data_IF_647628569608
#
_entry.id   IF_647628569608
#
_cell.length_a   1.000
_cell.length_b   1.000
_cell.length_c   1.000
_cell.angle_alpha   90.00
_cell.angle_beta   90.00
_cell.angle_gamma   90.00
#
_symmetry.space_group_name_H-M   'P 1'
#
loop_
_entity.id
_entity.type
_entity.pdbx_description
1 polymer ?
#
# COMPACT_ATOMS: atom_id res chain seq x y z
N UNK A 1 -2.70 13.99 8.08
CA UNK A 1 -3.47 13.04 7.95
C UNK A 1 -3.35 11.94 9.31
N UNK A 2 -4.72 11.76 10.20
CA UNK A 2 -4.20 11.71 11.50
C UNK A 2 -5.43 10.15 11.61
N UNK A 3 -4.65 9.12 12.76
CA UNK A 3 -5.21 8.18 12.64
C UNK A 3 -6.66 8.13 13.40
N UNK A 4 -6.62 9.38 14.10
CA UNK A 4 -7.40 9.59 15.01
C UNK A 4 -8.95 10.08 13.78
N UNK A 5 -8.49 10.13 12.67
CA UNK A 5 -9.47 10.45 11.44
C UNK A 5 -10.16 8.95 10.66
N UNK A 6 -10.05 7.94 11.04
CA UNK A 6 -10.20 6.95 10.38
C UNK A 6 -11.67 6.67 9.94
N UNK A 7 -12.01 6.60 8.93
CA UNK A 7 -13.63 6.27 8.58
C UNK A 7 -14.29 5.02 8.98
N UNK A 8 -13.11 3.97 9.34
CA UNK A 8 -13.41 2.48 9.57
C UNK A 8 -13.68 2.00 10.95
N UNK A 9 -13.81 3.47 11.49
CA UNK A 9 -14.23 3.36 13.54
C UNK A 9 -13.15 2.64 14.64
N UNK A 10 -12.60 2.59 13.85
CA UNK A 10 -10.67 1.69 14.80
C UNK A 10 -10.21 2.27 15.32
N UNK A 11 -10.45 3.60 15.55
CA UNK A 11 -9.11 4.22 16.45
C UNK A 11 -10.08 5.66 16.48
N UNK A 12 -9.85 5.90 18.56
CA UNK A 12 -10.98 6.50 18.61
C UNK A 12 -11.23 7.84 18.32
N UNK A 13 -12.36 8.66 18.28
CA UNK A 13 -12.32 10.00 18.08
C UNK A 13 -12.62 10.49 16.47
N UNK A 14 -12.17 10.06 15.59
CA UNK A 14 -11.95 9.70 14.07
C UNK A 14 -13.47 10.28 13.64
N UNK A 15 -14.66 9.20 14.11
CA UNK A 15 -15.42 8.83 13.25
C UNK A 15 -16.49 9.74 13.09
N UNK A 16 -16.79 10.71 14.10
CA UNK A 16 -17.24 11.89 13.68
C UNK A 16 -16.74 12.82 12.84
N UNK A 17 -15.94 13.08 12.91
CA UNK A 17 -15.05 13.93 11.78
C UNK A 17 -14.95 12.90 10.41
N UNK A 18 -14.90 11.43 10.44
CA UNK A 18 -14.74 11.17 9.07
C UNK A 18 -16.10 11.05 8.44
N UNK A 19 -17.16 10.96 8.95
CA UNK A 19 -18.66 11.01 8.98
C UNK A 19 -18.72 12.14 8.92
N UNK A 20 -18.52 13.28 8.69
CA UNK A 20 -18.86 14.34 8.38
C UNK A 20 -17.93 14.98 7.19
N UNK A 21 -17.11 14.44 7.32
CA UNK A 21 -15.95 15.13 5.99
C UNK A 21 -16.62 14.78 4.72
N UNK A 22 -16.49 15.52 3.90
CA UNK A 22 -16.90 15.18 2.09
C UNK A 22 -15.68 15.94 1.40
N UNK A 23 -15.12 15.07 0.49
CA UNK A 23 -14.32 15.29 -0.52
C UNK A 23 -14.92 16.25 -1.49
N UNK A 24 -14.64 17.54 -1.67
CA UNK A 24 -14.89 18.41 -2.83
C UNK A 24 -14.80 17.95 -4.17
N UNK A 25 -13.91 16.71 -3.69
CA UNK A 25 -13.42 16.46 -5.62
C UNK A 25 -13.61 14.75 -5.50
N UNK A 26 -13.82 13.86 -6.56
CA UNK A 26 -14.16 12.89 -6.84
C UNK A 26 -12.76 11.86 -6.35
N UNK A 27 -12.74 10.59 -5.36
CA UNK A 27 -11.77 9.89 -5.58
C UNK A 27 -11.04 9.46 -6.82
N UNK A 28 -9.76 8.69 -6.83
CA UNK A 28 -9.40 8.37 -8.26
C UNK A 28 -10.28 6.63 -8.86
N UNK A 29 -10.63 5.82 -7.66
CA UNK A 29 -11.71 4.91 -8.32
C UNK A 29 -12.90 5.44 -8.64
N UNK A 30 -13.14 6.04 -8.46
CA UNK A 30 -14.89 6.98 -8.50
C UNK A 30 -14.54 7.41 -10.15
N UNK A 31 -13.79 8.53 -10.15
CA UNK A 31 -13.32 8.64 -11.60
C UNK A 31 -13.15 7.45 -12.56
N UNK A 32 -12.28 6.44 -12.45
CA UNK A 32 -12.35 5.63 -13.52
C UNK A 32 -13.35 4.32 -13.42
N UNK A 33 -14.12 4.68 -12.40
CA UNK A 33 -15.79 3.70 -12.43
C UNK A 33 -16.46 4.46 -12.99
N UNK A 34 -16.83 6.54 -12.90
CA UNK A 34 -17.39 6.91 -14.15
C UNK A 34 -17.11 6.73 -15.48
N UNK A 35 -15.89 6.51 -15.99
CA UNK A 35 -15.42 6.60 -16.70
C UNK A 35 -16.07 4.66 -17.65
N UNK A 36 -16.28 3.72 -17.16
CA UNK A 36 -16.49 2.99 -16.92
C UNK A 36 -15.86 1.66 -16.67
N UNK A 37 -14.58 2.06 -16.31
CA UNK A 37 -13.92 1.41 -15.77
C UNK A 37 -14.35 -0.11 -14.79
N UNK A 38 -14.06 -1.09 -14.81
CA UNK A 38 -14.33 -1.68 -13.39
C UNK A 38 -13.07 -1.54 -12.37
N UNK A 39 -13.41 -1.47 -11.26
CA UNK A 39 -12.89 -0.86 -10.42
C UNK A 39 -12.61 -2.11 -8.59
N UNK A 40 -11.16 -2.07 -8.31
CA UNK A 40 -11.28 -2.91 -7.58
C UNK A 40 -10.23 -2.54 -6.52
N UNK A 41 -10.46 -3.00 -5.63
CA UNK A 41 -9.69 -2.83 -4.05
C UNK A 41 -9.02 -3.92 -3.60
N UNK A 42 -7.43 -4.45 -3.88
CA UNK A 42 -7.12 -6.01 -3.31
C UNK A 42 -6.17 -5.64 -2.33
N UNK A 43 -5.45 -6.90 -1.38
CA UNK A 43 -4.33 -6.77 -0.63
C UNK A 43 -3.26 -8.04 -1.86
N UNK A 44 -3.37 -8.96 -1.53
CA UNK A 44 -2.83 -9.40 -2.16
C UNK A 44 -3.06 -10.62 -3.05
N UNK A 45 -3.13 -11.23 -4.94
CA UNK A 45 -4.43 -11.51 -5.57
C UNK A 45 -4.58 -13.20 -5.08
N UNK A 46 -3.42 -13.56 -4.31
CA UNK A 46 -3.76 -15.13 -4.06
C UNK A 46 -4.36 -15.29 -2.75
N UNK A 47 -4.54 -14.00 -2.35
CA UNK A 47 -5.52 -13.60 -0.96
C UNK A 47 -6.49 -13.90 -1.00
N UNK A 48 -6.87 -13.01 -1.74
CA UNK A 48 -8.61 -12.73 -2.25
C UNK A 48 -9.25 -11.69 -1.80
N UNK A 49 -8.39 -11.09 -0.34
CA UNK A 49 -8.93 -10.41 0.86
C UNK A 49 -8.93 -8.07 0.28
N UNK A 50 -9.91 -8.14 0.63
CA UNK A 50 -10.09 -6.90 0.42
C UNK A 50 -8.83 -5.49 0.95
N UNK A 51 -8.65 -4.75 0.25
CA UNK A 51 -8.05 -3.95 0.25
C UNK A 51 -8.21 -2.93 1.31
N UNK A 52 -7.08 -2.06 1.86
CA UNK A 52 -7.49 -0.91 3.19
C UNK A 52 -8.71 0.16 2.93
N UNK A 53 -9.56 0.08 3.53
CA UNK A 53 -10.25 1.64 3.06
C UNK A 53 -10.47 2.73 4.72
N UNK A 54 -9.47 2.80 5.54
CA UNK A 54 -9.40 3.55 6.73
C UNK A 54 -9.17 4.93 6.30
N UNK A 55 -9.51 5.26 5.47
CA UNK A 55 -10.14 6.68 4.77
C UNK A 55 -10.88 7.79 5.78
N UNK A 56 -10.26 9.01 6.04
CA UNK A 56 -10.63 9.99 6.79
C UNK A 56 -11.60 11.14 6.22
N UNK A 57 -12.48 10.12 5.42
CA UNK A 57 -13.57 11.35 4.78
C UNK A 57 -14.83 10.01 4.40
N UNK A 58 -16.04 11.01 3.78
CA UNK A 58 -16.86 10.41 3.37
C UNK A 58 -16.67 9.59 2.09
N UNK A 59 -16.93 8.12 2.28
CA UNK A 59 -16.52 7.66 0.78
C UNK A 59 -17.81 6.43 0.61
N UNK A 60 -18.17 6.04 -0.51
CA UNK A 60 -18.90 5.07 -1.22
C UNK A 60 -18.08 3.71 -1.15
N UNK A 61 -18.94 3.00 -0.34
CA UNK A 61 -18.20 1.25 -0.93
C UNK A 61 -18.31 0.84 -2.36
N UNK A 62 -19.33 1.19 -2.73
CA UNK A 62 -19.32 1.02 -4.37
C UNK A 62 -18.42 2.14 -5.00
N UNK A 63 -17.97 2.25 -4.61
CA UNK A 63 -16.84 2.64 -5.38
C UNK A 63 -15.58 1.79 -6.18
N UNK A 64 -15.52 0.82 -5.42
CA UNK A 64 -14.86 -0.42 -5.79
C UNK A 64 -16.18 -1.58 -6.09
N UNK A 65 -15.39 -2.28 -7.28
CA UNK A 65 -16.79 -3.74 -8.06
C UNK A 65 -16.04 -4.85 -7.42
N UNK A 66 -15.07 -5.01 -6.97
CA UNK A 66 -14.03 -5.98 -6.25
C UNK A 66 -13.01 -6.00 -5.74
N UNK A 67 -12.04 -7.08 -5.92
CA UNK A 67 -11.33 -6.97 -4.98
C UNK A 67 -9.76 -7.69 -5.84
N UNK A 68 -10.11 -7.91 -7.43
CA UNK A 68 -9.37 -7.77 -8.08
C UNK A 68 -9.58 -7.99 -9.73
N UNK A 69 -8.95 -7.65 -10.39
CA UNK A 69 -9.64 -7.16 -11.91
C UNK A 69 -10.03 -8.43 -12.87
N UNK A 70 -9.58 -9.49 -12.31
CA UNK A 70 -10.01 -11.25 -12.66
C UNK A 70 -11.73 -10.89 -12.10
N UNK A 71 -12.23 -10.62 -11.41
CA UNK A 71 -13.78 -10.42 -11.49
C UNK A 71 -14.43 -9.79 -12.12
N UNK A 72 -13.92 -8.72 -13.46
CA UNK A 72 -14.49 -7.67 -14.32
C UNK A 72 -15.08 -8.48 -15.34
N UNK A 73 -16.16 -8.32 -16.29
CA UNK A 73 -16.44 -8.60 -17.52
C UNK A 73 -15.44 -8.83 -18.76
N UNK A 74 -15.75 -9.33 -19.45
CA UNK A 74 -14.86 -9.76 -20.36
C UNK A 74 -14.85 -8.47 -21.07
N UNK A 75 -13.58 -7.83 -21.30
CA UNK A 75 -13.56 -7.23 -22.44
C UNK A 75 -13.42 -5.60 -21.66
N UNK A 76 -13.87 -5.75 -20.38
CA UNK A 76 -14.47 -4.15 -19.59
C UNK A 76 -12.46 -3.51 -19.44
N UNK A 77 -12.43 -2.37 -19.35
CA UNK A 77 -10.95 -2.22 -18.50
C UNK A 77 -11.03 -1.81 -16.86
N UNK A 78 -9.93 -2.18 -16.70
CA UNK A 78 -10.27 -1.91 -15.33
C UNK A 78 -9.29 -0.55 -14.31
N UNK A 79 -9.61 -0.42 -13.20
CA UNK A 79 -8.32 -0.41 -12.56
C UNK A 79 -8.20 -0.73 -10.91
N UNK A 80 -6.96 -1.06 -10.88
CA UNK A 80 -7.05 -1.90 -9.75
C UNK A 80 -5.95 -1.41 -8.75
N UNK A 81 -6.15 -1.24 -7.45
CA UNK A 81 -4.96 -1.14 -6.54
C UNK A 81 -4.82 -2.15 -5.75
N UNK A 82 -3.69 -2.54 -4.99
CA UNK A 82 -3.05 -3.86 -4.47
C UNK A 82 -2.61 -2.87 -3.60
N UNK A 83 -3.13 -2.85 -2.24
CA UNK A 83 -2.28 -2.55 -0.86
C UNK A 83 -1.59 -3.48 -0.02
N UNK A 84 -0.24 -3.78 -0.49
CA UNK A 84 0.69 -4.51 0.31
C UNK A 84 1.05 -4.27 1.79
N UNK A 85 1.42 -5.13 2.44
CA UNK A 85 2.09 -4.84 3.49
C UNK A 85 3.45 -4.02 3.63
N UNK A 86 3.56 -2.89 4.09
CA UNK A 86 4.44 -2.01 3.78
C UNK A 86 5.67 -2.59 4.83
N UNK A 87 7.07 -1.84 4.47
CA UNK A 87 8.35 -2.51 5.48
C UNK A 87 8.36 -2.44 7.28
N UNK A 88 7.33 -2.09 7.71
CA UNK A 88 7.15 -2.13 9.03
C UNK A 88 6.58 -3.64 9.69
N UNK A 89 6.24 -4.44 8.88
CA UNK A 89 6.30 -6.44 9.00
C UNK A 89 7.28 -7.00 10.01
N UNK A 90 6.74 -7.31 10.60
CA UNK A 90 7.93 -7.98 11.30
C UNK A 90 8.14 -9.29 11.20
N UNK A 91 6.89 -10.19 10.54
CA UNK A 91 6.87 -11.78 10.36
C UNK A 91 7.32 -12.15 9.46
N UNK A 92 8.38 -11.43 8.11
CA UNK A 92 9.01 -12.05 7.14
C UNK A 92 10.08 -13.31 7.75
N UNK A 93 9.82 -14.08 6.77
CA UNK A 93 11.24 -14.92 6.49
C UNK A 93 12.81 -14.37 6.94
N UNK A 94 13.67 -14.90 7.78
CA UNK A 94 14.89 -14.20 8.01
C UNK A 94 15.90 -14.73 6.78
N UNK A 95 16.30 -13.40 6.24
CA UNK A 95 16.99 -13.66 4.86
C UNK A 95 18.34 -12.59 4.94
N UNK A 96 18.41 -11.31 5.57
CA UNK A 96 19.41 -10.92 5.86
C UNK A 96 20.09 -10.98 7.08
N UNK A 97 21.34 -11.25 6.84
CA UNK A 97 22.36 -10.86 7.83
C UNK A 97 22.28 -9.55 8.91
N UNK A 98 22.00 -9.43 9.80
CA UNK A 98 22.53 -8.62 10.75
C UNK A 98 23.57 -8.00 10.57
N UNK A 99 24.39 -8.50 10.90
CA UNK A 99 26.30 -8.09 10.55
C UNK A 99 26.41 -7.51 9.31
N UNK A 100 25.91 -7.80 8.67
CA UNK A 100 25.98 -7.66 6.50
C UNK A 100 24.94 -6.51 6.49
N UNK A 101 24.74 -5.47 7.75
CA UNK A 101 23.68 -4.03 6.53
C UNK A 101 24.71 -3.27 7.26
N UNK A 102 24.35 -2.39 6.25
CA UNK A 102 24.64 -1.09 6.02
C UNK A 102 23.72 -0.22 6.82
N UNK A 103 23.47 0.36 8.01
CA UNK A 103 22.93 1.45 8.68
C UNK A 103 23.02 2.61 7.77
N UNK A 104 21.96 3.75 8.17
CA UNK A 104 22.25 5.20 7.83
C UNK A 104 23.21 5.98 8.24
N UNK A 105 23.73 6.60 7.87
CA UNK A 105 24.81 7.15 8.80
C UNK A 105 24.91 8.19 10.12
N UNK A 106 23.19 8.36 10.19
CA UNK A 106 22.83 8.54 11.39
C UNK A 106 22.83 8.03 12.41
N UNK A 107 22.04 6.86 12.35
CA UNK A 107 21.92 5.75 13.13
C UNK A 107 23.21 5.24 13.63
N UNK A 108 23.37 5.00 15.32
CA UNK A 108 24.52 4.25 15.96
C UNK A 108 24.34 2.96 15.20
N UNK A 109 26.14 2.81 15.28
CA UNK A 109 26.34 1.07 14.81
C UNK A 109 26.08 0.27 16.09
N UNK A 110 24.98 -0.03 16.33
CA UNK A 110 24.54 -0.83 17.42
C UNK A 110 23.68 -2.36 16.83
N UNK A 111 23.78 -3.44 17.77
CA UNK A 111 23.11 -4.84 17.28
C UNK A 111 22.01 -4.46 17.15
N UNK A 112 21.22 -4.57 18.06
CA UNK A 112 19.61 -4.24 18.37
C UNK A 112 19.33 -3.17 16.88
N UNK A 113 20.12 -2.34 16.36
CA UNK A 113 19.67 -1.36 15.17
C UNK A 113 19.77 -2.60 13.99
N UNK A 114 20.69 -3.05 14.00
CA UNK A 114 20.90 -3.87 12.87
C UNK A 114 20.29 -4.88 12.80
N UNK A 115 19.74 -5.44 13.73
CA UNK A 115 18.44 -6.50 13.81
C UNK A 115 17.30 -5.76 13.51
N UNK A 116 16.89 -4.56 13.53
CA UNK A 116 15.65 -4.07 13.54
C UNK A 116 15.33 -3.38 11.56
N UNK A 117 16.45 -3.44 11.37
CA UNK A 117 17.60 -2.73 10.30
C UNK A 117 17.08 -4.07 9.26
N UNK A 118 17.84 -5.15 9.40
CA UNK A 118 17.92 -6.35 8.58
C UNK A 118 16.69 -6.39 8.58
N UNK A 119 15.52 -6.83 9.56
CA UNK A 119 13.98 -7.03 9.55
C UNK A 119 13.49 -6.35 8.68
N UNK A 120 13.62 -4.92 8.64
CA UNK A 120 13.14 -3.76 7.61
C UNK A 120 13.11 -4.34 6.76
N UNK A 121 14.42 -5.03 5.99
CA UNK A 121 15.05 -5.56 4.57
C UNK A 121 14.19 -6.41 4.42
N UNK A 122 14.54 -7.49 5.02
CA UNK A 122 13.14 -8.81 5.06
C UNK A 122 11.83 -8.32 4.80
N UNK A 123 11.36 -7.96 5.19
CA UNK A 123 10.16 -7.20 4.79
C UNK A 123 10.01 -6.69 3.51
N UNK A 124 10.99 -5.98 2.80
CA UNK A 124 10.57 -5.27 1.54
C UNK A 124 11.39 -6.41 0.35
N UNK A 125 11.90 -7.69 0.73
CA UNK A 125 12.17 -8.76 0.38
C UNK A 125 11.44 -9.36 0.14
N UNK A 126 9.90 -9.73 0.86
CA UNK A 126 8.41 -10.00 0.71
C UNK A 126 7.95 -9.38 -0.29
N UNK A 127 7.57 -7.87 0.01
CA UNK A 127 7.00 -6.72 -0.52
C UNK A 127 7.57 -6.92 -2.23
N UNK A 128 8.61 -7.17 -2.65
CA UNK A 128 9.15 -7.31 -3.61
C UNK A 128 8.51 -9.03 -4.57
N UNK A 129 8.79 -9.69 -3.92
CA UNK A 129 7.86 -11.06 -4.07
C UNK A 129 6.45 -11.01 -4.41
N UNK A 130 5.63 -10.18 -3.56
CA UNK A 130 4.55 -9.93 -3.62
C UNK A 130 4.23 -9.14 -5.01
N UNK A 131 5.41 -7.96 -5.72
CA UNK A 131 4.91 -7.00 -6.39
C UNK A 131 4.68 -8.37 -7.61
N UNK A 132 6.43 -9.06 -7.75
CA UNK A 132 6.35 -10.51 -8.76
C UNK A 132 5.21 -11.05 -8.57
N UNK A 133 4.47 -11.20 -7.90
CA UNK A 133 2.81 -12.23 -8.28
C UNK A 133 2.39 -11.48 -8.93
N UNK A 134 2.22 -10.15 -8.40
CA UNK A 134 0.95 -9.46 -9.28
C UNK A 134 1.36 -9.14 -10.79
N UNK A 135 2.70 -8.87 -10.89
CA UNK A 135 3.12 -8.95 -12.28
C UNK A 135 3.09 -10.11 -13.05
N UNK A 136 3.39 -11.33 -12.17
CA UNK A 136 3.10 -12.76 -13.34
C UNK A 136 1.61 -12.49 -13.32
N UNK A 137 0.36 -12.45 -12.69
CA UNK A 137 -0.55 -12.16 -13.07
C UNK A 137 -1.35 -11.25 -13.99
N UNK A 138 -0.46 -10.30 -14.43
CA UNK A 138 -0.88 -9.41 -15.34
C UNK A 138 -0.60 -10.47 -16.79
N UNK A 139 1.23 -11.14 -16.58
CA UNK A 139 1.11 -11.56 -17.55
C UNK A 139 0.81 -12.74 -18.17
N UNK A 140 0.22 -14.13 -16.94
CA UNK A 140 -0.99 -15.15 -17.50
C UNK A 140 -2.31 -14.12 -18.09
N UNK A 141 -2.57 -13.36 -17.55
CA UNK A 141 -3.82 -12.62 -18.24
C UNK A 141 -3.73 -11.91 -19.59
N UNK A 142 -2.42 -12.16 -20.33
CA UNK A 142 -2.31 -11.31 -21.52
C UNK A 142 -2.12 -9.34 -21.30
N UNK A 143 -2.30 -9.05 -20.64
CA UNK A 143 -2.43 -7.63 -20.28
C UNK A 143 -1.43 -6.94 -20.07
N UNK A 144 -0.23 -7.19 -20.09
CA UNK A 144 1.18 -6.54 -19.62
C UNK A 144 1.16 -5.20 -20.88
N UNK A 145 0.66 -5.73 -21.81
CA UNK A 145 1.22 -4.57 -23.32
C UNK A 145 -0.18 -3.15 -22.79
N UNK A 146 -1.08 -4.03 -21.80
CA UNK A 146 -2.13 -2.60 -22.23
C UNK A 146 -2.48 -1.99 -20.74
N UNK A 147 -1.26 -2.27 -19.84
CA UNK A 147 -1.79 -1.93 -18.36
C UNK A 147 -0.50 -0.91 -17.97
N UNK A 148 -1.11 -0.25 -17.61
CA UNK A 148 0.08 0.54 -16.83
C UNK A 148 -0.23 0.65 -15.09
N UNK A 149 1.51 0.34 -15.03
CA UNK A 149 1.58 0.07 -13.41
C UNK A 149 2.09 1.25 -12.72
N UNK A 150 1.81 1.28 -12.06
CA UNK A 150 2.05 2.41 -10.71
C UNK A 150 2.58 1.79 -9.22
N UNK A 151 3.94 1.93 -8.74
CA UNK A 151 4.47 1.34 -7.51
C UNK A 151 4.86 2.29 -7.02
N UNK A 152 4.03 2.64 -5.84
CA UNK A 152 4.67 3.80 -4.92
C UNK A 152 4.28 3.91 -3.07
N UNK A 153 4.63 3.88 -2.16
CA UNK A 153 4.41 4.21 -0.91
C UNK A 153 3.82 5.28 -0.48
N UNK A 154 2.94 5.27 0.90
CA UNK A 154 2.51 6.73 1.73
C UNK A 154 2.90 7.68 2.11
N UNK A 155 4.18 6.77 2.72
CA UNK A 155 5.20 7.20 3.13
C UNK A 155 6.66 6.48 3.25
N UNK A 156 7.22 7.39 4.01
CA UNK A 156 8.97 6.79 4.00
C UNK A 156 8.93 5.83 4.89
N UNK A 157 10.09 5.18 5.67
CA UNK A 157 10.09 4.46 6.28
C UNK A 157 9.58 4.48 7.94
N UNK A 158 9.14 3.29 9.07
CA UNK A 158 8.59 3.55 10.35
C UNK A 158 9.42 3.46 10.99
N UNK A 159 10.77 3.91 10.54
CA UNK A 159 12.07 3.90 11.79
C UNK A 159 11.92 5.81 12.01
N UNK A 160 13.03 5.80 13.23
CA UNK A 160 13.23 7.48 13.50
C UNK A 160 13.37 7.96 12.59
N UNK A 161 12.82 9.33 12.51
CA UNK A 161 13.21 10.33 11.45
C UNK A 161 12.40 9.83 10.50
N UNK A 162 11.70 8.99 10.09
CA UNK A 162 11.03 8.05 8.75
C UNK A 162 9.57 8.81 8.73
N UNK A 163 8.50 8.03 8.86
CA UNK A 163 7.21 8.43 8.80
C UNK A 163 6.42 9.20 9.96
N UNK A 164 6.35 10.26 9.53
CA UNK A 164 5.57 11.70 10.65
C UNK A 164 6.86 12.05 10.41
N UNK A 165 7.11 12.38 10.20
CA UNK A 165 9.04 13.35 9.90
C UNK A 165 8.96 14.04 8.85
N UNK A 166 9.53 15.45 8.44
CA UNK A 166 9.61 15.91 7.54
C UNK A 166 11.09 15.91 6.80
N UNK A 167 11.97 14.55 7.08
CA UNK A 167 13.01 14.53 7.16
C UNK A 167 12.97 13.25 5.30
N UNK A 168 14.14 13.25 5.10
CA UNK A 168 13.93 12.69 3.24
C UNK A 168 13.35 10.96 3.84
N UNK A 169 14.13 10.52 4.69
CA UNK A 169 13.13 9.58 5.39
C UNK A 169 11.47 9.10 5.46
N UNK A 170 11.49 10.40 5.50
CA UNK A 170 10.01 10.33 5.86
C UNK A 170 9.40 10.75 4.41
N UNK A 171 9.71 11.53 3.70
CA UNK A 171 9.37 12.37 2.46
C UNK A 171 9.62 12.11 1.18
N UNK A 172 10.76 11.23 1.30
CA UNK A 172 11.31 10.78 -0.01
C UNK A 172 11.08 9.37 -0.22
N UNK A 173 9.99 9.24 -1.22
CA UNK A 173 9.75 7.52 -1.70
C UNK A 173 9.40 7.67 -2.93
N UNK A 174 9.62 6.59 -3.24
CA UNK A 174 9.52 5.94 -4.47
C UNK A 174 7.89 5.80 -5.30
N UNK A 175 8.27 6.19 -6.46
CA UNK A 175 7.25 6.29 -7.56
C UNK A 175 7.90 5.97 -8.84
N UNK A 176 7.52 4.50 -9.01
CA UNK A 176 8.02 3.83 -10.20
C UNK A 176 7.03 3.61 -10.99
#
# INVERSE_FOLDING_TARGET
>A
NHRSQNASGKGGGGEAYAESYRLPVKTIPRLFKDAGYFTSNGRLPSQGTAGKTDYNFVWDARDYDGKNWRERPAGQPFFAQFQLTGGKGRGAPQQVDPAAVNLPPYYPDDPVLREDWATYLNAWLQIDAHVGQILDQLEEDGLVETTAVFFWTDHGISHLRGKQFLYDEGVRVPLI
#
